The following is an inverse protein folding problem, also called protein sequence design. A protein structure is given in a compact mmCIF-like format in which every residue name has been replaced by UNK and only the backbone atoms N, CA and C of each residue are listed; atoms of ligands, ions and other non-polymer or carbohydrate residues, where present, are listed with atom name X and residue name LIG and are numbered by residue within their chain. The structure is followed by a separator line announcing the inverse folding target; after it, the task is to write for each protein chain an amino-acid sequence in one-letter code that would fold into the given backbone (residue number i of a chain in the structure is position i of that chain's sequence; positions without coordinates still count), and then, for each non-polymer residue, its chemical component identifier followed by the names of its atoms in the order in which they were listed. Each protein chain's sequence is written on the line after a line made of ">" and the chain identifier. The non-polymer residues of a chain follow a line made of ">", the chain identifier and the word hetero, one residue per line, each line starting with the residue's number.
data_IF_554311389967
#
_entry.id   IF_554311389967
#
_cell.length_a   1.000
_cell.length_b   1.000
_cell.length_c   1.000
_cell.angle_alpha   90.00
_cell.angle_beta   90.00
_cell.angle_gamma   90.00
#
_symmetry.space_group_name_H-M   'P 1'
#
loop_
_entity.id
_entity.type
_entity.pdbx_description
1 polymer ?
#
# COMPACT_ATOMS: atom_id res chain seq x y z
N UNK A 1 13.46 2.60 -7.97
CA UNK A 1 12.36 2.00 -7.75
C UNK A 1 12.23 0.77 -6.92
N UNK A 2 11.78 1.07 -5.20
CA UNK A 2 12.17 0.15 -3.94
C UNK A 2 11.76 -1.40 -4.72
N UNK A 3 12.39 -2.08 -4.46
CA UNK A 3 11.44 -4.62 -4.50
C UNK A 3 11.00 -4.29 -2.88
N UNK A 4 10.59 -5.03 -2.49
CA UNK A 4 9.82 -5.38 -1.16
C UNK A 4 9.55 -7.18 -1.34
N UNK A 5 10.20 -7.66 -0.49
CA UNK A 5 10.23 -8.63 0.02
C UNK A 5 8.89 -8.84 1.21
N UNK A 6 8.32 -9.33 1.19
CA UNK A 6 6.46 -10.03 1.58
C UNK A 6 6.76 -11.34 2.11
N UNK A 7 6.77 -11.41 3.70
CA UNK A 7 7.10 -12.37 4.20
C UNK A 7 6.12 -12.72 4.92
N UNK A 8 5.28 -13.97 4.17
CA UNK A 8 4.52 -14.54 4.70
C UNK A 8 3.03 -13.80 4.36
N UNK A 9 2.21 -13.76 4.83
CA UNK A 9 1.04 -12.79 4.63
C UNK A 9 0.64 -11.05 5.16
N UNK A 10 1.81 -10.63 5.66
CA UNK A 10 2.42 -9.08 5.98
C UNK A 10 1.57 -8.08 5.11
N UNK A 11 1.15 -8.56 3.36
CA UNK A 11 1.13 -7.67 2.72
C UNK A 11 -0.82 -7.98 1.96
N UNK A 12 -1.13 -9.46 2.96
CA UNK A 12 -2.61 -9.73 3.18
C UNK A 12 -3.55 -8.40 2.14
N UNK A 13 -4.38 -8.55 2.00
CA UNK A 13 -5.33 -7.38 1.76
C UNK A 13 -5.21 -5.97 0.77
N UNK A 14 -3.75 -5.67 0.91
CA UNK A 14 -3.14 -4.69 0.02
C UNK A 14 -3.05 -4.84 -1.27
N UNK A 15 -3.49 -3.75 -2.18
CA UNK A 15 -2.70 -3.85 -3.33
C UNK A 15 -1.31 -4.39 -3.74
N UNK A 16 -1.23 -5.61 -4.54
CA UNK A 16 0.20 -6.07 -4.82
C UNK A 16 0.67 -5.56 -6.13
N UNK A 17 1.66 -5.66 -6.16
CA UNK A 17 2.66 -4.73 -7.41
C UNK A 17 3.78 -5.93 -8.13
N UNK A 18 3.98 -5.15 -8.92
CA UNK A 18 5.05 -6.08 -9.64
C UNK A 18 6.87 -6.30 -8.58
N UNK A 19 6.97 -5.09 -8.01
CA UNK A 19 8.08 -4.99 -7.21
C UNK A 19 8.41 -6.18 -5.52
N UNK A 20 7.00 -6.63 -5.47
CA UNK A 20 6.72 -7.93 -4.26
C UNK A 20 7.45 -8.93 -4.96
N UNK A 21 8.00 -9.63 -4.16
CA UNK A 21 8.47 -10.87 -3.82
C UNK A 21 7.91 -11.30 -2.48
N UNK A 22 7.21 -12.36 -2.78
CA UNK A 22 6.14 -13.13 -2.20
C UNK A 22 7.10 -14.26 -1.27
N UNK A 23 7.62 -14.54 -0.24
CA UNK A 23 8.24 -15.63 0.70
C UNK A 23 7.47 -15.90 1.42
N UNK A 24 8.11 -17.25 2.34
CA UNK A 24 7.81 -17.56 3.47
C UNK A 24 8.86 -17.39 4.34
N UNK A 25 9.20 -17.81 5.39
CA UNK A 25 10.53 -17.14 6.54
C UNK A 25 11.39 -18.17 6.14
N UNK A 26 11.12 -19.51 5.69
CA UNK A 26 11.84 -20.68 5.29
C UNK A 26 12.68 -20.35 3.76
N UNK A 27 11.56 -19.48 2.69
CA UNK A 27 12.10 -18.97 1.54
C UNK A 27 12.71 -18.07 1.20
N UNK A 28 13.57 -17.33 2.40
CA UNK A 28 14.59 -16.21 2.32
C UNK A 28 15.75 -16.07 1.37
N UNK A 29 16.33 -16.85 1.44
CA UNK A 29 17.26 -17.29 0.83
C UNK A 29 16.89 -17.14 -0.94
N UNK A 30 16.25 -17.69 -0.98
CA UNK A 30 15.36 -17.68 -2.79
C UNK A 30 14.63 -16.56 -3.11
N UNK A 31 13.97 -15.70 -1.91
CA UNK A 31 13.90 -14.26 -2.27
C UNK A 31 14.76 -13.21 -2.29
N UNK A 32 15.39 -13.03 -2.21
CA UNK A 32 16.95 -12.55 -2.71
C UNK A 32 17.68 -13.45 -3.40
N UNK A 33 17.84 -14.19 -3.80
CA UNK A 33 18.50 -14.15 -5.14
C UNK A 33 17.65 -13.73 -6.15
N UNK A 34 16.17 -13.83 -5.86
CA UNK A 34 15.44 -13.67 -7.02
C UNK A 34 15.35 -11.96 -6.94
N UNK A 35 15.62 -11.16 -5.84
CA UNK A 35 15.41 -9.74 -5.57
C UNK A 35 17.22 -9.44 -6.48
N UNK A 36 18.23 -9.87 -6.10
CA UNK A 36 19.09 -9.70 -7.07
C UNK A 36 19.37 -10.13 -8.86
N UNK A 37 18.14 -10.72 -9.09
CA UNK A 37 18.09 -11.45 -10.56
C UNK A 37 18.13 -10.57 -11.56
N UNK A 38 18.63 -10.79 -12.71
CA UNK A 38 18.67 -9.20 -13.85
C UNK A 38 16.88 -9.20 -14.17
N UNK A 39 16.23 -10.66 -14.18
CA UNK A 39 14.97 -10.85 -14.79
C UNK A 39 13.89 -9.69 -14.36
N UNK A 40 14.15 -9.52 -12.71
CA UNK A 40 13.56 -9.01 -11.71
C UNK A 40 14.37 -7.21 -11.77
N UNK A 41 15.24 -7.33 -11.74
CA UNK A 41 15.58 -5.44 -12.06
C UNK A 41 15.38 -4.80 -13.37
N UNK A 42 15.38 -5.79 -14.49
CA UNK A 42 14.58 -5.32 -15.57
C UNK A 42 13.17 -5.32 -15.44
N UNK A 43 12.41 -6.04 -14.85
CA UNK A 43 11.12 -5.61 -14.46
C UNK A 43 10.99 -4.44 -14.02
N UNK A 44 11.62 -4.35 -12.79
CA UNK A 44 11.63 -3.04 -12.08
C UNK A 44 12.14 -1.75 -13.10
N UNK A 45 12.47 -1.48 -13.91
CA UNK A 45 12.80 -0.61 -14.55
C UNK A 45 11.68 0.55 -14.76
N UNK A 46 10.81 -0.47 -15.61
CA UNK A 46 9.68 0.46 -16.33
C UNK A 46 8.26 0.27 -15.58
N UNK A 47 8.23 -0.83 -14.02
CA UNK A 47 6.94 -0.68 -13.03
C UNK A 47 6.66 0.71 -12.92
N UNK A 48 5.47 1.41 -12.90
CA UNK A 48 5.08 2.33 -12.02
C UNK A 48 4.32 2.34 -10.82
N UNK A 49 5.35 2.11 -9.66
CA UNK A 49 4.20 2.17 -8.44
C UNK A 49 3.13 3.11 -8.16
N UNK A 50 1.57 2.29 -8.23
CA UNK A 50 0.44 3.17 -8.07
C UNK A 50 0.19 4.02 -6.63
N UNK A 51 1.11 3.74 -5.68
CA UNK A 51 1.55 5.00 -5.00
C UNK A 51 2.33 6.18 -5.09
N UNK A 52 3.05 5.93 -6.27
CA UNK A 52 3.96 7.05 -6.45
C UNK A 52 3.31 8.30 -7.41
N UNK A 53 1.90 8.56 -7.25
CA UNK A 53 1.05 9.29 -8.08
C UNK A 53 1.09 10.76 -8.09
N UNK A 54 1.88 11.20 -6.80
CA UNK A 54 2.00 12.47 -6.63
C UNK A 54 1.58 13.14 -5.74
N UNK A 55 -0.08 12.04 -6.01
CA UNK A 55 -1.30 12.42 -5.30
C UNK A 55 -0.75 12.27 -3.72
N UNK A 56 -0.45 13.12 -2.84
CA UNK A 56 -0.07 12.55 -1.41
C UNK A 56 -1.55 11.98 -0.46
N UNK A 57 -1.52 10.92 -0.87
CA UNK A 57 -2.97 10.07 -0.04
C UNK A 57 -3.12 10.71 1.22
N UNK A 58 -2.18 10.58 2.56
CA UNK A 58 -2.59 11.52 3.14
C UNK A 58 -3.16 12.99 3.38
N UNK A 59 -2.72 14.00 2.63
CA UNK A 59 -3.27 14.75 2.42
C UNK A 59 -4.09 15.07 1.61
N UNK A 60 -4.86 14.35 1.44
CA UNK A 60 -6.38 14.16 0.64
C UNK A 60 -6.96 13.23 1.57
N UNK A 61 -6.47 12.54 2.85
CA UNK A 61 -7.27 11.84 3.26
C UNK A 61 -7.65 13.24 4.38
N UNK A 62 -6.39 13.75 5.36
CA UNK A 62 -6.43 14.67 6.05
C UNK A 62 -7.13 15.79 5.40
N UNK A 63 -7.19 16.40 4.22
CA UNK A 63 -8.28 17.02 3.95
C UNK A 63 -9.88 17.24 3.84
N UNK A 64 -9.73 15.75 3.33
CA UNK A 64 -11.48 15.19 3.39
C UNK A 64 -12.05 14.78 4.42
N UNK A 65 -10.83 14.65 5.51
CA UNK A 65 -11.62 14.27 7.23
C UNK A 65 -12.06 15.27 7.80
N UNK A 66 -11.06 16.81 7.68
CA UNK A 66 -10.98 18.32 8.21
C UNK A 66 -11.96 18.53 7.55
N UNK A 67 -12.82 18.53 6.11
CA UNK A 67 -13.67 19.29 5.54
C UNK A 67 -15.06 18.76 5.62
N UNK A 68 -15.67 17.50 5.63
CA UNK A 68 -16.23 16.52 5.90
C UNK A 68 -17.48 17.41 7.08
N UNK A 69 -18.72 17.24 6.29
CA UNK A 69 -19.59 17.79 6.37
C UNK A 69 -20.20 16.39 7.75
N UNK A 70 -20.17 16.74 9.33
CA UNK A 70 -20.62 16.17 10.11
C UNK A 70 -22.46 15.95 10.95
N UNK A 71 -22.83 17.44 10.67
CA UNK A 71 -23.83 16.98 10.28
C UNK A 71 -25.00 15.99 10.25
N UNK A 72 -24.39 15.58 9.29
CA UNK A 72 -25.30 13.63 8.51
C UNK A 72 -24.91 12.67 9.35
N UNK A 73 -23.78 12.88 10.42
CA UNK A 73 -23.17 11.34 11.25
C UNK A 73 -24.05 11.30 12.15
N UNK A 74 -24.64 12.35 12.88
CA UNK A 74 -25.48 12.23 14.13
C UNK A 74 -26.93 11.28 13.71
N UNK A 75 -27.06 10.07 13.41
CA UNK A 75 -28.49 9.78 13.92
C UNK A 75 -29.20 9.92 14.09
N UNK A 76 -28.58 10.75 15.36
CA UNK A 76 -29.76 10.66 16.78
C UNK A 76 -29.53 12.67 17.01
N UNK A 77 -30.91 12.68 16.80
CA UNK A 77 -31.65 14.05 17.29
C UNK A 77 -31.69 14.21 18.91
N UNK A 78 -30.82 14.73 19.58
CA UNK A 78 -30.56 15.34 20.39
C UNK A 78 -31.93 16.30 20.69
N UNK A 79 -33.16 16.18 21.76
CA UNK A 79 -34.61 17.07 21.65
C UNK A 79 -33.48 17.24 23.15
N UNK A 80 -32.96 18.93 23.27
CA UNK A 80 -33.71 19.54 25.11
C UNK A 80 -34.99 19.66 25.37
N UNK A 81 -35.70 18.97 26.14
CA UNK A 81 -37.11 19.42 26.91
C UNK A 81 -36.30 21.01 27.80
#
# INVERSE_FOLDING_TARGET
>A
KTPCINIGDRQKGRLRTQNIIDCEINDLDQAFEKLESEDFKQKLKNFKNPYDNNKNPNKIIKTCLKNVNLDTILHKNFIDL
#
